data_IF_770390446423
#
_entry.id   IF_770390446423
#
_cell.length_a   1.000
_cell.length_b   1.000
_cell.length_c   1.000
_cell.angle_alpha   90.00
_cell.angle_beta   90.00
_cell.angle_gamma   90.00
#
_symmetry.space_group_name_H-M   'P 1'
#
loop_
_entity.id
_entity.type
_entity.pdbx_description
1 polymer ?
#
# COMPACT_ATOMS: atom_id res chain seq x y z
N UNK A 1 -10.87 -9.60 -16.90
CA UNK A 1 -11.31 -11.32 -17.27
C UNK A 1 -11.09 -11.39 -18.75
N UNK A 2 -10.90 -12.09 -19.70
CA UNK A 2 -10.85 -13.43 -19.50
C UNK A 2 -9.41 -14.09 -19.53
N UNK A 3 -8.32 -13.44 -19.87
CA UNK A 3 -7.18 -14.46 -19.91
C UNK A 3 -6.04 -13.97 -18.61
N UNK A 4 -6.34 -13.71 -17.13
CA UNK A 4 -5.03 -13.54 -16.28
C UNK A 4 -4.45 -14.81 -16.36
N UNK A 5 -3.11 -14.71 -15.67
CA UNK A 5 -2.42 -16.00 -15.59
C UNK A 5 -2.55 -16.63 -14.59
N UNK A 6 -2.99 -18.03 -14.60
CA UNK A 6 -2.90 -18.70 -13.21
C UNK A 6 -2.09 -18.46 -12.01
N UNK A 7 -1.51 -17.49 -11.99
CA UNK A 7 -0.87 -17.02 -11.04
C UNK A 7 -1.67 -16.18 -9.57
N UNK A 8 -0.94 -16.88 -8.34
CA UNK A 8 -1.93 -16.58 -7.08
C UNK A 8 -2.02 -14.78 -7.19
N UNK A 9 -0.32 -14.21 -7.17
CA UNK A 9 -0.45 -12.82 -7.40
C UNK A 9 -1.08 -12.00 -8.13
N UNK A 10 -0.78 -12.53 -9.68
CA UNK A 10 -1.78 -11.76 -10.57
C UNK A 10 -3.40 -11.66 -9.85
N UNK A 11 -3.95 -13.16 -9.80
CA UNK A 11 -5.47 -12.88 -9.26
C UNK A 11 -5.67 -12.02 -8.35
N UNK A 12 -4.46 -11.99 -6.93
CA UNK A 12 -4.64 -11.07 -5.68
C UNK A 12 -4.38 -9.46 -6.37
N UNK A 13 -3.62 -9.24 -6.75
CA UNK A 13 -3.73 -8.07 -7.84
C UNK A 13 -5.19 -7.99 -7.80
N UNK A 14 -5.23 -8.52 -9.10
CA UNK A 14 -6.78 -8.60 -10.08
C UNK A 14 -7.63 -8.42 -8.49
N UNK A 15 -8.27 -8.64 -7.78
CA UNK A 15 -9.08 -8.78 -6.65
C UNK A 15 -8.69 -7.60 -6.27
N UNK A 16 -7.99 -7.05 -5.46
CA UNK A 16 -7.48 -5.73 -4.81
C UNK A 16 -7.68 -4.67 -5.71
N UNK A 17 -7.84 -4.71 -6.80
CA UNK A 17 -7.75 -3.40 -7.82
C UNK A 17 -9.08 -3.49 -8.04
N UNK A 18 -10.36 -4.58 -8.31
CA UNK A 18 -11.60 -4.30 -8.80
C UNK A 18 -12.68 -4.38 -7.17
N UNK A 19 -11.70 -4.84 -5.95
CA UNK A 19 -12.30 -4.14 -5.10
C UNK A 19 -12.03 -2.82 -4.68
N UNK A 20 -11.46 -1.88 -4.72
CA UNK A 20 -11.06 -1.08 -4.68
C UNK A 20 -11.91 0.17 -5.73
N UNK A 21 -11.45 -0.52 -6.77
CA UNK A 21 -12.24 0.61 -7.75
C UNK A 21 -13.75 0.33 -7.86
N UNK A 22 -14.13 -0.93 -7.75
CA UNK A 22 -15.73 -1.09 -7.70
C UNK A 22 -16.21 -0.60 -6.21
N UNK A 23 -15.37 -0.08 -5.26
CA UNK A 23 -16.03 0.46 -4.01
C UNK A 23 -16.03 1.72 -3.77
N UNK A 24 -15.83 2.51 -4.98
CA UNK A 24 -15.33 3.75 -5.38
C UNK A 24 -14.38 4.41 -5.10
N UNK A 25 -13.44 3.49 -4.38
CA UNK A 25 -12.20 4.30 -4.37
C UNK A 25 -11.05 3.80 -5.45
N UNK A 26 -9.73 3.47 -5.34
CA UNK A 26 -8.69 2.69 -6.78
C UNK A 26 -8.54 4.16 -7.39
N UNK A 27 -8.90 5.44 -7.06
CA UNK A 27 -8.70 6.43 -8.21
C UNK A 27 -7.26 6.65 -8.81
N UNK A 28 -6.01 5.92 -7.93
CA UNK A 28 -4.53 6.58 -8.36
C UNK A 28 -4.28 5.06 -9.58
N UNK A 29 -4.85 4.06 -8.87
CA UNK A 29 -5.01 2.64 -9.48
C UNK A 29 -5.32 2.72 -10.82
N UNK A 30 -7.02 3.20 -10.85
CA UNK A 30 -7.31 3.62 -11.63
C UNK A 30 -6.83 4.57 -12.85
N UNK A 31 -6.71 5.55 -12.47
CA UNK A 31 -5.88 6.63 -13.44
C UNK A 31 -4.30 5.82 -13.80
N UNK A 32 -3.53 5.30 -13.35
CA UNK A 32 -2.28 4.15 -13.86
C UNK A 32 -2.84 3.46 -15.27
N UNK A 33 -4.09 2.35 -14.66
CA UNK A 33 -4.39 1.55 -15.66
C UNK A 33 -5.10 2.35 -16.67
N UNK A 34 -5.53 3.36 -16.75
CA UNK A 34 -6.35 4.10 -18.13
C UNK A 34 -5.17 4.64 -19.15
N UNK A 35 -3.71 4.98 -18.15
CA UNK A 35 -2.96 5.65 -19.04
C UNK A 35 -2.22 5.27 -20.21
N UNK A 36 -2.32 5.02 -21.16
CA UNK A 36 -1.64 4.26 -22.30
C UNK A 36 -0.25 5.23 -22.59
N UNK A 37 0.44 5.57 -21.84
CA UNK A 37 1.62 6.23 -21.36
C UNK A 37 2.07 6.00 -20.25
N UNK A 38 1.86 5.77 -19.55
CA UNK A 38 1.63 4.84 -18.14
C UNK A 38 2.43 3.18 -18.01
N UNK A 39 3.64 3.24 -17.25
CA UNK A 39 4.32 1.71 -17.14
C UNK A 39 4.82 1.70 -15.47
N UNK A 40 3.69 0.66 -15.10
CA UNK A 40 4.81 0.85 -13.54
C UNK A 40 4.22 -1.01 -13.47
N UNK A 41 5.46 -1.23 -12.62
CA UNK A 41 5.36 -2.49 -12.75
C UNK A 41 5.04 -2.87 -11.33
N UNK A 42 3.98 -4.09 -11.17
CA UNK A 42 3.92 -4.42 -9.51
C UNK A 42 4.77 -5.68 -8.97
N UNK A 43 4.99 -5.66 -7.94
CA UNK A 43 6.38 -6.97 -7.78
C UNK A 43 5.55 -7.32 -6.56
N UNK A 44 5.44 -8.78 -5.99
CA UNK A 44 5.40 -9.60 -4.95
C UNK A 44 6.49 -9.41 -4.02
N UNK A 45 6.17 -8.56 -3.06
CA UNK A 45 7.28 -8.69 -2.15
C UNK A 45 6.90 -9.96 -0.55
N UNK A 46 7.50 -10.64 -0.73
CA UNK A 46 7.62 -12.09 0.26
C UNK A 46 7.42 -11.69 1.60
N UNK A 47 7.50 -12.89 2.40
CA UNK A 47 6.48 -12.86 3.81
C UNK A 47 7.70 -11.70 4.47
N UNK A 48 8.73 -11.58 4.15
CA UNK A 48 10.01 -10.71 5.18
C UNK A 48 10.09 -9.34 4.98
N UNK A 49 9.12 -8.70 4.14
CA UNK A 49 9.00 -7.30 3.33
C UNK A 49 7.42 -6.97 3.47
N UNK A 50 7.66 -5.51 4.25
CA UNK A 50 6.38 -4.62 3.94
C UNK A 50 6.60 -4.09 2.65
N UNK A 51 5.81 -3.57 2.14
CA UNK A 51 5.31 -2.71 0.52
C UNK A 51 5.96 -1.73 0.98
N UNK A 52 6.66 -1.26 -0.22
CA UNK A 52 8.10 -0.35 0.12
C UNK A 52 7.46 0.72 -1.11
N UNK A 53 7.97 1.65 -1.51
CA UNK A 53 7.81 2.96 -2.19
C UNK A 53 8.56 2.68 -3.55
N UNK A 54 8.03 2.79 -4.47
CA UNK A 54 8.19 3.70 -6.27
C UNK A 54 9.65 3.36 -5.90
N UNK A 55 10.41 2.38 -6.72
CA UNK A 55 12.18 2.80 -6.95
C UNK A 55 12.03 2.95 -8.47
N UNK A 56 12.57 4.29 -8.79
CA UNK A 56 12.79 3.97 -10.66
C UNK A 56 14.10 3.61 -10.40
N UNK A 57 13.97 2.33 -11.12
CA UNK A 57 14.93 1.05 -11.54
C UNK A 57 15.33 1.66 -13.32
N UNK A 58 16.41 1.98 -13.30
CA UNK A 58 17.21 2.48 -14.48
C UNK A 58 17.21 1.17 -15.14
N UNK A 59 16.58 0.39 -16.32
CA UNK A 59 17.12 -0.61 -16.80
C UNK A 59 18.28 0.27 -17.81
N UNK A 60 19.47 -0.95 -17.67
CA UNK A 60 20.64 0.31 -18.52
C UNK A 60 20.68 -0.85 -19.81
N UNK A 61 19.40 -0.93 -20.51
CA UNK A 61 19.61 -1.19 -22.30
C UNK A 61 18.95 0.06 -22.72
N UNK A 62 17.69 0.44 -22.21
CA UNK A 62 16.73 1.46 -22.68
C UNK A 62 16.81 3.50 -22.23
N UNK A 63 16.96 3.41 -21.17
CA UNK A 63 16.97 4.26 -20.45
C UNK A 63 15.59 4.94 -19.77
N UNK A 64 14.73 3.96 -19.74
CA UNK A 64 13.13 4.53 -19.49
C UNK A 64 13.56 4.09 -18.20
N UNK A 65 13.03 4.82 -16.97
CA UNK A 65 12.80 4.83 -15.68
C UNK A 65 10.97 4.75 -15.69
N UNK A 66 10.69 3.52 -14.70
CA UNK A 66 9.56 2.72 -14.81
C UNK A 66 9.59 2.81 -13.63
N UNK A 67 8.00 3.59 -12.40
CA UNK A 67 7.98 2.87 -11.03
C UNK A 67 7.99 1.41 -11.01
N UNK A 68 8.23 1.20 -9.62
CA UNK A 68 8.32 -0.59 -9.58
C UNK A 68 7.28 -0.39 -7.72
N UNK A 69 6.38 -0.70 -8.04
CA UNK A 69 5.45 -1.01 -6.74
C UNK A 69 5.63 -2.29 -6.08
N UNK A 70 6.40 -2.36 -4.83
CA UNK A 70 6.10 -3.82 -4.04
C UNK A 70 5.69 -3.62 -2.97
N UNK A 71 4.17 -5.13 -3.02
CA UNK A 71 3.22 -5.04 -2.43
C UNK A 71 2.98 -6.86 -1.91
N UNK A 72 2.48 -6.84 -1.28
CA UNK A 72 2.39 -7.86 -0.53
C UNK A 72 0.76 -8.54 -0.13
N UNK A 73 0.19 -9.21 -0.85
CA UNK A 73 -1.02 -9.74 -0.99
C UNK A 73 -1.68 -10.00 0.37
N UNK A 74 -0.89 -9.86 1.08
CA UNK A 74 -1.38 -10.58 2.66
C UNK A 74 -1.17 -10.01 3.66
N UNK A 75 -0.60 -8.81 3.70
CA UNK A 75 -0.19 -7.36 4.46
C UNK A 75 -0.88 -6.38 4.59
N UNK A 76 -2.30 -6.36 5.30
CA UNK A 76 -2.58 -4.88 5.63
C UNK A 76 -1.91 -4.22 6.55
N UNK A 77 -2.28 -2.85 7.19
CA UNK A 77 -2.01 -2.17 7.67
C UNK A 77 -2.60 -2.06 9.17
N UNK A 78 -2.51 -1.97 10.04
CA UNK A 78 -2.83 -1.23 11.39
C UNK A 78 -2.75 0.00 11.68
N UNK A 79 -2.99 0.64 11.47
CA UNK A 79 -2.79 2.27 11.50
C UNK A 79 -2.77 3.45 13.16
N UNK A 80 -1.67 4.20 12.99
CA UNK A 80 -1.72 4.66 14.43
C UNK A 80 -3.23 5.38 15.40
N UNK A 81 -3.97 5.55 14.17
CA UNK A 81 -5.64 5.60 14.78
C UNK A 81 -6.72 4.40 15.15
N UNK A 82 -5.81 3.09 15.09
CA UNK A 82 -6.32 2.06 15.47
C UNK A 82 -7.12 1.23 14.18
N UNK A 83 -7.34 1.71 13.50
CA UNK A 83 -8.32 0.98 12.19
C UNK A 83 -7.22 0.29 11.38
N UNK A 84 -7.74 -0.71 10.58
CA UNK A 84 -6.86 -1.96 10.09
C UNK A 84 -7.64 -1.35 8.50
N UNK A 85 -6.36 -1.13 7.71
CA UNK A 85 -6.65 -0.99 6.15
C UNK A 85 -6.29 -2.60 5.46
N UNK A 86 -7.14 -3.01 4.77
CA UNK A 86 -6.26 -4.06 3.98
C UNK A 86 -5.52 -3.81 3.02
N UNK A 87 -5.09 -5.09 2.83
CA UNK A 87 -3.81 -5.21 1.74
C UNK A 87 -4.29 -4.19 0.24
N UNK A 88 -5.38 -4.16 -0.46
CA UNK A 88 -6.10 -3.10 -1.53
C UNK A 88 -6.16 -1.99 -0.98
N UNK A 89 -5.96 -1.20 0.33
CA UNK A 89 -5.78 -0.30 0.26
C UNK A 89 -4.31 0.12 0.47
N UNK A 90 -3.96 -0.89 1.02
CA UNK A 90 -2.42 -0.64 0.62
C UNK A 90 -1.63 -0.46 -0.89
N UNK A 91 -2.02 -1.19 -1.81
CA UNK A 91 -2.19 -1.12 -2.47
C UNK A 91 -2.25 0.09 -3.30
N UNK A 92 -3.38 0.68 -3.17
CA UNK A 92 -3.87 2.41 -3.49
C UNK A 92 -2.86 3.12 -3.14
N UNK A 93 -2.18 3.28 -1.93
CA UNK A 93 -1.01 3.88 -1.19
C UNK A 93 -0.01 3.66 -2.40
N UNK A 94 0.32 2.63 -2.68
CA UNK A 94 1.66 2.50 -3.12
C UNK A 94 1.97 3.48 -4.84
N UNK A 95 0.34 3.21 -5.30
CA UNK A 95 -0.34 3.69 -6.40
C UNK A 95 -0.04 5.06 -6.39
N UNK A 96 -0.52 5.56 -5.61
CA UNK A 96 -0.39 7.03 -5.15
C UNK A 96 1.12 7.48 -4.98
N UNK A 97 1.75 7.23 -5.01
CA UNK A 97 3.04 7.32 -5.10
C UNK A 97 3.83 7.45 -6.67
N UNK A 98 3.27 6.05 -7.50
CA UNK A 98 3.42 5.99 -8.65
C UNK A 98 3.02 7.26 -9.41
N UNK A 99 1.67 7.30 -9.47
CA UNK A 99 1.02 8.41 -10.10
C UNK A 99 1.53 9.59 -9.37
N UNK A 100 1.97 9.56 -8.68
CA UNK A 100 2.46 11.08 -8.42
C UNK A 100 3.74 11.14 -8.94
N UNK A 101 4.77 10.25 -8.88
CA UNK A 101 6.05 10.42 -9.75
C UNK A 101 5.72 10.57 -11.33
N UNK A 102 4.83 9.74 -11.86
CA UNK A 102 4.30 9.57 -13.39
C UNK A 102 4.19 11.26 -13.49
N UNK A 103 3.20 11.82 -12.91
CA UNK A 103 2.47 13.40 -13.15
C UNK A 103 3.55 14.29 -13.17
N UNK A 104 4.60 13.96 -12.50
CA UNK A 104 6.04 14.77 -13.00
C UNK A 104 5.90 16.79 -12.26
N UNK A 105 4.94 16.65 -11.97
CA UNK A 105 4.68 18.57 -11.71
C UNK A 105 5.95 19.29 -11.00
N UNK A 106 6.22 20.60 -11.28
CA UNK A 106 6.94 21.04 -10.52
C UNK A 106 7.02 21.20 -8.99
N UNK A 107 5.52 21.28 -9.07
CA UNK A 107 4.69 21.08 -7.74
C UNK A 107 5.46 20.26 -6.57
N UNK A 108 5.71 18.50 -7.61
CA UNK A 108 6.03 17.18 -6.44
C UNK A 108 7.20 17.46 -6.77
N UNK A 109 8.34 18.28 -7.34
CA UNK A 109 9.64 17.66 -7.48
C UNK A 109 10.48 18.26 -5.66
N UNK A 110 9.63 19.00 -5.27
CA UNK A 110 9.84 19.22 -3.57
C UNK A 110 8.92 18.58 -2.75
N UNK A 111 8.78 17.16 -2.38
CA UNK A 111 8.44 16.46 -1.67
C UNK A 111 9.06 16.91 -0.57
N UNK A 112 9.70 17.79 0.19
CA UNK A 112 10.60 18.33 0.89
C UNK A 112 9.93 17.70 2.74
N UNK A 113 10.74 17.34 4.00
CA UNK A 113 10.34 16.93 4.55
C UNK A 113 9.30 17.23 5.43
N UNK A 114 8.60 16.40 5.94
CA UNK A 114 7.23 16.69 6.67
C UNK A 114 7.45 15.47 7.79
N UNK A 115 7.95 16.11 9.39
CA UNK A 115 8.40 15.11 10.45
C UNK A 115 7.43 14.33 10.89
N UNK A 116 6.30 14.45 10.53
CA UNK A 116 5.20 13.32 10.79
C UNK A 116 4.31 12.31 9.66
N UNK A 117 5.13 12.81 8.52
CA UNK A 117 5.15 11.90 7.49
C UNK A 117 6.07 11.42 7.03
N UNK A 118 7.22 11.87 7.46
CA UNK A 118 8.47 11.61 6.60
C UNK A 118 8.48 12.55 5.44
N UNK A 119 7.68 12.54 4.79
CA UNK A 119 7.93 13.58 3.27
C UNK A 119 6.47 14.34 3.09
N UNK A 120 6.31 15.24 2.91
CA UNK A 120 5.01 16.00 2.37
C UNK A 120 4.01 14.88 1.01
N UNK A 121 4.68 14.15 0.55
CA UNK A 121 4.30 12.79 -0.38
C UNK A 121 3.71 11.99 0.41
N UNK A 122 4.13 11.34 1.09
CA UNK A 122 3.39 10.63 2.18
C UNK A 122 2.18 11.24 2.64
N UNK A 123 2.47 12.38 2.94
CA UNK A 123 0.93 13.10 3.99
C UNK A 123 -0.04 13.62 2.58
N UNK A 124 0.34 13.75 1.02
CA UNK A 124 -0.47 13.48 0.22
C UNK A 124 -1.44 12.58 -0.08
N UNK A 125 -0.38 11.25 -0.24
CA UNK A 125 -1.18 9.56 -0.19
C UNK A 125 -1.58 9.20 0.58
N UNK A 126 -1.36 9.42 2.35
CA UNK A 126 -2.16 8.88 3.03
C UNK A 126 -3.34 10.24 3.14
N UNK A 127 -3.41 11.15 3.29
CA UNK A 127 -4.51 12.32 3.31
C UNK A 127 -5.46 11.91 2.44
N UNK A 128 -4.76 11.79 0.99
CA UNK A 128 -5.39 11.78 -0.14
C UNK A 128 -5.95 10.26 -0.62
N UNK A 129 -5.75 9.78 -1.63
CA UNK A 129 -5.90 8.34 -2.24
C UNK A 129 -5.75 7.20 -1.38
N UNK A 130 -4.98 7.02 -0.10
CA UNK A 130 -5.43 5.61 0.75
C UNK A 130 -6.31 6.07 1.57
N UNK A 131 -6.90 7.37 2.47
CA UNK A 131 -7.89 7.73 3.21
C UNK A 131 -9.19 7.59 2.39
N UNK A 132 -9.15 7.94 1.57
CA UNK A 132 -10.25 7.69 0.39
C UNK A 132 -10.73 6.62 0.35
N UNK A 133 -9.90 5.52 -0.32
CA UNK A 133 -10.28 4.55 -0.52
C UNK A 133 -10.56 3.62 0.66
N UNK A 134 -10.01 4.05 2.14
CA UNK A 134 -9.76 3.17 2.95
C UNK A 134 -11.62 3.49 3.16
N UNK A 135 -12.26 4.94 3.18
CA UNK A 135 -13.52 4.86 3.26
C UNK A 135 -14.33 4.45 2.46
N UNK A 136 -14.39 3.89 1.17
CA UNK A 136 -14.74 3.52 0.17
C UNK A 136 -15.01 2.28 0.95
N UNK A 137 -14.07 1.50 1.04
CA UNK A 137 -14.15 0.14 1.19
C UNK A 137 -14.69 -0.06 2.89
N UNK A 138 -15.34 1.06 3.12
CA UNK A 138 -15.73 0.99 4.87
C UNK A 138 -14.75 0.40 6.05
N UNK A 139 -13.33 0.97 5.84
CA UNK A 139 -12.68 0.35 6.54
C UNK A 139 -11.58 1.63 7.93
N UNK A 140 -12.82 2.83 7.26
CA UNK A 140 -12.72 4.06 8.28
C UNK A 140 -13.82 4.60 8.26
N UNK A 141 -14.65 5.43 8.91
CA UNK A 141 -15.53 6.15 9.13
C UNK A 141 -15.88 7.53 8.07
N UNK A 142 -16.51 7.69 7.14
CA UNK A 142 -16.62 8.65 6.51
C UNK A 142 -15.89 10.13 7.34
N UNK A 143 -15.92 10.36 7.89
CA UNK A 143 -15.52 11.45 8.85
C UNK A 143 -14.60 11.26 9.79
N UNK A 144 -13.72 10.20 9.54
CA UNK A 144 -12.73 9.98 10.66
C UNK A 144 -11.09 10.12 9.30
N UNK A 145 -9.90 10.03 10.17
CA UNK A 145 -8.99 9.87 9.05
C UNK A 145 -8.26 8.55 9.50
N UNK A 146 -7.67 7.59 7.92
CA UNK A 146 -6.98 6.58 8.42
C UNK A 146 -5.79 6.65 9.29
N UNK A 147 -4.93 7.76 9.36
CA UNK A 147 -3.91 8.34 10.12
C UNK A 147 -3.63 9.61 10.09
N UNK A 148 -2.65 9.72 11.21
CA UNK A 148 -2.30 11.27 10.97
C UNK A 148 -0.55 11.44 10.98
N UNK A 149 0.07 9.77 10.61
CA UNK A 149 1.62 10.18 10.39
C UNK A 149 1.83 8.97 9.21
N UNK A 150 2.76 8.63 9.29
CA UNK A 150 3.91 7.55 8.22
C UNK A 150 3.89 6.33 9.10
N UNK A 151 3.58 6.50 10.54
CA UNK A 151 3.33 5.04 11.17
C UNK A 151 2.67 4.08 10.47
N UNK A 152 2.66 2.70 11.08
CA UNK A 152 1.70 1.73 11.56
C UNK A 152 2.35 0.67 11.82
N UNK A 153 1.60 -0.41 12.03
CA UNK A 153 2.05 -1.98 11.91
C UNK A 153 1.45 -3.02 11.01
N UNK A 154 2.04 -3.32 10.15
CA UNK A 154 2.03 -4.67 8.90
C UNK A 154 1.32 -5.40 10.06
N UNK A 155 -0.15 -6.00 9.43
CA UNK A 155 -0.75 -7.19 9.83
C UNK A 155 -1.06 -8.12 8.90
N UNK A 156 -0.94 -9.18 9.26
CA UNK A 156 -1.62 -10.30 7.91
C UNK A 156 -2.79 -10.25 8.21
N UNK A 157 -3.58 -10.07 7.25
CA UNK A 157 -5.23 -10.52 7.03
C UNK A 157 -5.71 -11.55 6.08
N UNK A 158 -7.16 -11.89 6.56
CA UNK A 158 -7.17 -13.47 5.49
C UNK A 158 -7.39 -13.44 4.09
N UNK A 159 -7.22 -12.01 3.01
CA UNK A 159 -7.32 -11.70 1.86
C UNK A 159 -6.69 -10.62 1.81
N UNK A 160 -6.66 -10.37 0.29
CA UNK A 160 -6.23 -9.01 -0.55
C UNK A 160 -7.05 -8.03 -0.07
N UNK A 161 -8.79 -8.21 -0.18
CA UNK A 161 -9.58 -7.31 0.34
C UNK A 161 -9.87 -7.45 1.49
N UNK A 162 -9.60 -8.08 2.71
CA UNK A 162 -9.69 -8.18 4.13
C UNK A 162 -9.12 -7.50 4.84
N UNK A 163 -9.18 -6.35 5.59
CA UNK A 163 -9.04 -5.56 7.48
C UNK A 163 -9.33 -6.62 8.48
N UNK A 164 -9.84 -8.00 8.48
CA UNK A 164 -9.40 -8.78 9.30
C UNK A 164 -8.37 -8.89 9.67
N UNK A 165 -7.66 -9.18 10.90
CA UNK A 165 -6.56 -9.69 11.52
C UNK A 165 -6.02 -11.04 11.62
N UNK A 166 -5.56 -11.56 10.89
CA UNK A 166 -4.86 -13.07 11.76
C UNK A 166 -4.21 -12.94 12.62
N UNK A 167 -4.19 -12.20 14.14
CA UNK A 167 -3.37 -12.08 15.18
C UNK A 167 -2.50 -13.51 15.36
N UNK A 168 -2.78 -14.57 14.94
CA UNK A 168 -1.62 -15.95 15.41
C UNK A 168 -0.25 -15.85 13.80
N UNK A 169 -0.96 -15.37 12.82
CA UNK A 169 0.21 -15.02 11.56
C UNK A 169 0.69 -13.77 11.77
N UNK A 170 -0.09 -13.09 12.24
CA UNK A 170 0.57 -11.58 12.54
C UNK A 170 1.93 -11.24 13.80
N UNK A 171 1.65 -12.09 14.69
CA UNK A 171 2.62 -12.82 15.51
C UNK A 171 3.86 -13.14 15.46
N UNK A 172 3.41 -14.45 14.56
CA UNK A 172 4.57 -14.86 13.48
C UNK A 172 5.56 -14.56 12.80
N UNK A 173 4.78 -13.75 12.01
CA UNK A 173 5.23 -12.79 11.01
C UNK A 173 6.69 -11.72 12.10
N UNK A 174 5.81 -10.98 12.83
CA UNK A 174 6.95 -9.83 13.23
C UNK A 174 7.81 -10.81 14.47
N UNK A 175 7.72 -11.89 14.82
CA UNK A 175 8.72 -12.78 15.93
C UNK A 175 9.54 -13.41 15.30
N UNK A 176 9.27 -13.81 13.65
CA UNK A 176 10.23 -14.44 12.72
C UNK A 176 11.30 -13.78 12.27
N UNK A 177 10.97 -12.43 12.33
CA UNK A 177 11.76 -10.94 11.45
C UNK A 177 13.05 -11.46 12.67
N UNK A 178 14.39 -11.98 11.90
CA UNK A 178 15.48 -12.09 11.70
C UNK A 178 16.03 -10.58 12.62
N UNK A 179 15.59 -9.75 12.87
CA UNK A 179 16.24 -8.39 13.81
C UNK A 179 14.97 -7.46 14.39
N UNK A 180 15.37 -8.35 15.71
CA UNK A 180 14.19 -7.70 16.71
C UNK A 180 14.44 -6.16 17.31
N UNK A 181 14.75 -5.16 16.58
CA UNK A 181 15.11 -3.97 16.79
C UNK A 181 13.54 -2.84 15.91
N UNK A 182 12.97 -3.11 14.93
CA UNK A 182 12.17 -2.48 14.52
C UNK A 182 10.67 -2.34 15.63
N UNK A 183 10.28 -1.24 16.65
CA UNK A 183 9.47 -0.77 17.21
C UNK A 183 8.52 -0.09 16.59
N UNK A 184 7.60 -0.53 16.07
CA UNK A 184 6.51 -0.30 15.30
C UNK A 184 4.98 0.29 16.56
N UNK A 185 4.57 1.15 15.91
CA UNK A 185 3.50 2.01 16.29
C UNK A 185 2.35 1.59 15.69
N UNK A 186 0.84 0.79 16.26
CA UNK A 186 0.69 0.12 17.77
C UNK A 186 2.25 -1.34 17.77
N UNK A 187 2.25 -1.64 18.69
CA UNK A 187 2.76 -2.79 18.95
C UNK A 187 2.23 -4.13 18.80
N UNK A 188 3.48 -4.84 17.77
CA UNK A 188 2.43 -6.72 17.54
C UNK A 188 2.30 -7.49 18.51
N UNK A 189 3.57 -7.24 20.11
CA UNK A 189 2.81 -8.05 21.15
C UNK A 189 1.56 -8.38 21.83
N UNK A 190 0.85 -6.78 21.43
CA UNK A 190 -1.01 -7.31 21.79
C UNK A 190 -1.01 -8.53 20.78
N UNK A 191 -1.14 -9.25 19.65
CA UNK A 191 -1.12 -10.03 18.81
C UNK A 191 -0.97 -11.38 19.47
N UNK A 192 0.08 -11.46 20.60
CA UNK A 192 0.67 -12.23 21.72
C UNK A 192 -0.48 -13.64 21.94
N UNK A 193 -0.61 -14.91 21.94
CA UNK A 193 -1.50 -15.83 22.11
C UNK A 193 -1.61 -15.91 23.38
#
# INVERSE_FOLDING_TARGET
GDSAPDNQFVQDFISAYNYDVGNGGGQSLKAIAENPFATVDVQEQGMEGYSSEVYSKQDGAFGDSFNVVYWNPNLGLETTSGYILSPATVLEHEAGHALGSLMNTSENRNYGSDAQYDSKEEKRVISGPEQQTARANGEIPMFSRSRSDHKGLPVVTDSPISNKVNKNATFKFHNNRTYKNESFTPSYIKYAP
#
